data_IF_760985864243
#
_entry.id   IF_760985864243
#
_cell.length_a   1.000
_cell.length_b   1.000
_cell.length_c   1.000
_cell.angle_alpha   90.00
_cell.angle_beta   90.00
_cell.angle_gamma   90.00
#
_symmetry.space_group_name_H-M   'P 1'
#
loop_
_entity.id
_entity.type
_entity.pdbx_description
1 polymer ?
#
# COMPACT_ATOMS: atom_id res chain seq x y z
N UNK A 1 -3.71 -7.81 -20.04
CA UNK A 1 -3.31 -6.66 -19.08
C UNK A 1 -4.54 -6.34 -18.34
N UNK A 2 -3.85 -6.57 -16.91
CA UNK A 2 -4.18 -6.13 -15.74
C UNK A 2 -3.97 -7.00 -14.68
N UNK A 3 -2.95 -5.73 -14.28
CA UNK A 3 -1.45 -6.62 -13.44
C UNK A 3 -2.02 -5.78 -11.71
N UNK A 4 -2.69 -6.24 -11.28
CA UNK A 4 -3.13 -5.91 -9.43
C UNK A 4 -1.89 -6.67 -8.76
N UNK A 5 -0.85 -5.70 -9.27
CA UNK A 5 0.27 -5.98 -7.80
C UNK A 5 -0.42 -6.72 -6.57
N UNK A 6 -1.00 -5.70 -5.62
CA UNK A 6 -1.83 -5.89 -4.42
C UNK A 6 -2.82 -7.24 -4.60
N UNK A 7 -2.87 -7.84 -4.51
CA UNK A 7 -3.70 -9.24 -3.76
C UNK A 7 -4.12 -8.98 -2.49
N UNK A 8 -5.40 -8.01 -2.14
CA UNK A 8 -6.06 -8.05 -1.06
C UNK A 8 -6.43 -9.21 -0.16
N UNK A 9 -6.98 -10.04 -1.10
CA UNK A 9 -7.57 -11.10 -0.96
C UNK A 9 -7.13 -11.98 0.63
N UNK A 10 -8.28 -11.79 1.98
CA UNK A 10 -8.28 -12.33 2.69
C UNK A 10 -7.53 -13.96 2.78
N UNK A 11 -6.93 -14.52 2.26
CA UNK A 11 -6.48 -16.09 2.09
C UNK A 11 -5.10 -16.48 1.28
N UNK A 12 -4.53 -15.25 1.05
CA UNK A 12 -3.44 -15.45 0.17
C UNK A 12 -2.39 -14.75 0.02
N UNK A 13 -1.32 -14.36 1.73
CA UNK A 13 -0.54 -13.37 2.34
C UNK A 13 0.52 -13.74 1.12
N UNK A 14 0.58 -13.60 -0.12
CA UNK A 14 2.27 -13.24 -0.74
C UNK A 14 1.96 -12.14 -1.03
N UNK A 15 2.14 -11.29 -0.53
CA UNK A 15 3.30 -9.77 -0.60
C UNK A 15 3.09 -9.00 -1.35
N UNK A 16 1.73 -7.88 -0.50
CA UNK A 16 1.50 -6.80 -1.20
C UNK A 16 2.41 -6.15 -1.39
N UNK A 17 3.70 -6.31 -0.94
CA UNK A 17 4.98 -5.24 -1.08
C UNK A 17 5.96 -6.21 -1.82
N UNK A 18 5.96 -7.42 -1.95
CA UNK A 18 6.74 -7.88 -2.79
C UNK A 18 6.78 -7.77 -4.77
N UNK A 19 5.89 -6.63 -5.00
CA UNK A 19 6.24 -6.44 -6.26
C UNK A 19 6.60 -4.71 -6.58
N UNK A 20 7.23 -4.63 -5.17
CA UNK A 20 7.28 -3.03 -5.01
C UNK A 20 9.16 -3.08 -4.87
N UNK A 21 9.13 -4.61 -4.26
CA UNK A 21 10.41 -4.16 -3.16
C UNK A 21 10.99 -6.05 -3.45
N UNK A 22 12.42 -6.24 -3.19
CA UNK A 22 12.50 -7.72 -2.79
C UNK A 22 12.80 -7.85 -0.91
N UNK A 23 12.33 -6.94 -0.09
CA UNK A 23 13.17 -6.66 0.99
C UNK A 23 11.54 -6.61 2.28
N UNK A 24 10.47 -7.10 1.17
CA UNK A 24 9.21 -6.70 2.10
C UNK A 24 8.77 -7.78 3.66
N UNK A 25 9.17 -7.19 4.36
CA UNK A 25 8.73 -6.95 6.02
C UNK A 25 7.11 -6.60 6.39
N UNK A 26 6.47 -7.68 6.51
CA UNK A 26 4.78 -7.42 7.11
C UNK A 26 4.53 -7.96 8.23
N UNK A 27 4.01 -7.33 9.09
CA UNK A 27 3.27 -8.09 9.93
C UNK A 27 1.81 -7.68 10.14
N UNK A 28 0.89 -9.11 10.83
CA UNK A 28 -0.12 -8.76 10.98
C UNK A 28 -0.69 -8.83 12.34
N UNK A 29 -1.59 -8.32 12.54
CA UNK A 29 -2.69 -7.99 14.22
C UNK A 29 -3.73 -8.16 13.85
N UNK A 30 -4.82 -8.48 15.14
CA UNK A 30 -6.15 -8.88 15.16
C UNK A 30 -6.92 -7.95 13.91
N UNK A 31 -6.75 -6.50 13.98
CA UNK A 31 -7.02 -5.74 12.77
C UNK A 31 -6.47 -4.67 12.36
N UNK A 32 -4.90 -4.86 11.99
CA UNK A 32 -4.26 -4.57 11.31
C UNK A 32 -3.25 -5.01 10.02
N UNK A 33 -2.51 -4.81 9.31
CA UNK A 33 -1.62 -5.14 8.70
C UNK A 33 -0.75 -4.16 8.19
N UNK A 34 0.55 -4.25 8.33
CA UNK A 34 1.97 -3.67 8.05
C UNK A 34 3.11 -4.40 7.41
N UNK A 35 3.39 -3.61 5.82
CA UNK A 35 4.62 -4.00 5.32
C UNK A 35 5.49 -2.54 5.47
N UNK A 36 6.40 -3.08 5.78
CA UNK A 36 7.99 -2.13 5.16
C UNK A 36 8.44 -2.90 3.86
N UNK A 37 9.30 -2.01 3.26
CA UNK A 37 10.26 -2.22 1.67
C UNK A 37 10.95 -1.41 1.76
N UNK A 38 11.99 -1.85 0.89
CA UNK A 38 12.51 -0.26 0.21
C UNK A 38 12.40 -1.00 -1.34
N UNK A 39 12.03 0.06 -2.33
CA UNK A 39 11.58 0.14 -3.46
C UNK A 39 12.76 -0.07 -4.59
N UNK A 40 12.35 -0.79 -5.21
CA UNK A 40 13.35 -1.67 -6.40
C UNK A 40 14.15 -0.23 -7.11
N UNK A 41 15.06 -0.10 -7.46
CA UNK A 41 16.08 0.41 -7.90
C UNK A 41 15.41 1.27 -9.12
N UNK A 42 14.45 0.74 -9.72
CA UNK A 42 13.68 1.86 -10.75
C UNK A 42 12.87 2.49 -10.72
N UNK A 43 12.06 2.52 -9.41
CA UNK A 43 11.52 3.02 -8.89
C UNK A 43 10.91 4.44 -8.65
N UNK A 44 12.71 5.27 -9.09
CA UNK A 44 12.54 6.72 -8.79
C UNK A 44 13.21 7.06 -7.71
N UNK A 45 12.18 7.89 -6.94
CA UNK A 45 12.28 8.75 -6.00
C UNK A 45 11.37 8.02 -4.96
N UNK A 46 11.65 7.99 -3.70
CA UNK A 46 10.52 7.12 -2.73
C UNK A 46 8.49 7.72 -3.19
N UNK A 47 8.88 9.18 -3.70
CA UNK A 47 7.53 9.79 -3.94
C UNK A 47 7.15 9.14 -5.34
N UNK A 48 7.90 8.57 -6.24
CA UNK A 48 7.65 8.16 -7.67
C UNK A 48 6.91 6.95 -7.14
N UNK A 49 8.08 6.13 -6.25
CA UNK A 49 7.49 4.90 -5.53
C UNK A 49 5.95 4.74 -5.06
N UNK A 50 5.73 5.35 -3.89
CA UNK A 50 4.42 6.12 -3.21
C UNK A 50 3.31 5.89 -4.38
N UNK A 51 3.50 7.07 -5.42
CA UNK A 51 2.38 7.04 -6.68
C UNK A 51 2.34 5.96 -7.46
N UNK A 52 3.31 4.61 -7.85
CA UNK A 52 2.93 4.00 -8.47
C UNK A 52 2.34 2.77 -7.57
N UNK A 53 2.55 2.55 -6.33
CA UNK A 53 2.09 1.93 -5.46
C UNK A 53 0.38 2.43 -5.16
N UNK A 54 0.03 3.52 -5.12
CA UNK A 54 -1.10 4.43 -4.92
C UNK A 54 -1.97 4.23 -6.44
N UNK A 55 -1.32 4.33 -7.59
CA UNK A 55 -1.99 4.07 -8.80
C UNK A 55 -2.78 2.40 -8.86
N UNK A 56 -1.71 1.71 -8.27
CA UNK A 56 -2.16 0.43 -8.45
C UNK A 56 -3.34 -0.29 -7.56
N UNK A 57 -3.33 0.44 -5.87
CA UNK A 57 -4.14 0.49 -5.14
C UNK A 57 -5.66 0.91 -5.59
N UNK A 58 -5.84 2.20 -6.12
CA UNK A 58 -6.60 3.02 -7.13
C UNK A 58 -7.27 1.73 -7.77
N UNK A 59 -6.18 1.46 -8.97
CA UNK A 59 -6.66 0.21 -9.87
C UNK A 59 -7.53 -0.88 -9.23
N UNK A 60 -6.87 -1.32 -8.19
CA UNK A 60 -7.22 -2.87 -7.85
C UNK A 60 -8.93 -2.99 -7.14
N UNK A 61 -8.88 -1.47 -6.33
CA UNK A 61 -10.33 -1.31 -5.17
C UNK A 61 -10.59 -0.16 -5.68
N UNK A 62 -11.51 0.11 -6.63
CA UNK A 62 -12.30 1.21 -7.71
C UNK A 62 -13.19 1.72 -6.11
N UNK A 63 -13.80 0.72 -5.42
CA UNK A 63 -14.15 1.49 -4.37
C UNK A 63 -13.67 1.66 -2.96
N UNK A 64 -12.47 1.94 -3.50
CA UNK A 64 -11.70 3.05 -2.37
C UNK A 64 -11.96 4.02 -2.54
N UNK A 65 -11.96 4.81 -1.87
CA UNK A 65 -12.06 6.59 -1.67
C UNK A 65 -10.86 6.94 -1.22
N UNK A 66 -9.75 7.70 -2.42
CA UNK A 66 -8.65 8.53 -2.10
C UNK A 66 -8.90 9.96 -1.27
N UNK A 67 -8.44 9.91 -0.24
CA UNK A 67 -8.80 11.08 0.31
C UNK A 67 -7.46 12.15 0.52
N UNK A 68 -5.90 11.47 0.67
CA UNK A 68 -5.09 12.02 1.05
C UNK A 68 -4.09 11.91 -0.36
N UNK A 69 -3.59 12.47 -1.03
CA UNK A 69 -2.87 12.46 -2.23
C UNK A 69 -1.91 13.43 -2.09
N UNK A 70 -0.65 13.08 -1.18
CA UNK A 70 0.53 14.14 -1.12
C UNK A 70 1.88 13.47 -1.69
N UNK A 71 2.92 13.98 -2.12
CA UNK A 71 4.24 13.48 -2.05
C UNK A 71 4.42 12.74 -1.34
N UNK A 72 4.54 12.95 0.19
CA UNK A 72 4.87 12.18 1.43
C UNK A 72 3.97 11.08 2.30
N UNK A 73 2.95 11.21 1.76
CA UNK A 73 1.61 10.29 1.87
C UNK A 73 0.57 9.99 0.86
N UNK A 74 0.00 9.09 0.85
CA UNK A 74 -1.14 8.63 0.19
C UNK A 74 -1.97 7.83 1.21
N UNK A 75 -3.28 8.49 1.13
CA UNK A 75 -4.56 7.79 2.09
C UNK A 75 -5.67 7.24 1.16
N UNK A 76 -6.26 5.93 1.39
CA UNK A 76 -7.16 5.55 0.47
C UNK A 76 -8.25 5.26 2.35
N UNK A 77 -8.98 5.22 1.73
CA UNK A 77 -10.44 4.36 2.58
C UNK A 77 -11.57 3.32 2.08
N UNK A 78 -12.08 2.63 1.73
CA UNK A 78 -12.91 1.51 2.05
C UNK A 78 -14.08 1.20 2.68
N UNK A 79 -15.28 1.50 2.32
CA UNK A 79 -16.21 1.30 3.48
C UNK A 79 -17.07 2.32 3.84
N UNK A 80 -18.12 2.29 4.71
CA UNK A 80 -18.75 3.34 5.48
C UNK A 80 -18.64 3.53 6.88
N UNK A 81 -18.54 4.81 7.02
CA UNK A 81 -18.11 5.32 8.51
C UNK A 81 -18.76 4.23 9.46
N UNK A 82 -17.97 3.55 10.78
CA UNK A 82 -18.00 2.67 11.22
C UNK A 82 -17.56 1.07 10.90
N UNK A 83 -17.85 0.90 9.63
CA UNK A 83 -16.85 -0.21 8.97
C UNK A 83 -15.39 -0.21 8.20
N UNK A 84 -14.34 0.91 8.18
CA UNK A 84 -14.22 1.52 7.56
C UNK A 84 -12.83 0.70 7.22
N UNK A 85 -12.13 -0.16 6.26
CA UNK A 85 -10.68 -0.26 6.50
C UNK A 85 -9.94 1.27 5.34
N UNK A 86 -8.98 1.59 6.32
CA UNK A 86 -8.05 2.81 6.33
C UNK A 86 -6.89 2.15 5.71
N UNK A 87 -6.87 2.56 4.45
CA UNK A 87 -4.89 2.06 3.83
C UNK A 87 -3.79 3.53 3.82
N UNK A 88 -2.79 3.38 4.33
CA UNK A 88 -2.07 4.50 4.94
C UNK A 88 -0.31 4.13 3.78
N UNK A 89 0.05 4.82 2.76
CA UNK A 89 1.10 4.73 2.53
C UNK A 89 2.31 5.63 3.21
N UNK A 90 3.17 5.51 3.36
CA UNK A 90 3.90 6.86 3.77
C UNK A 90 5.54 6.28 3.22
N UNK A 91 6.79 7.10 3.16
CA UNK A 91 8.12 6.94 3.38
C UNK A 91 8.34 6.44 4.88
N UNK A 92 9.20 5.42 5.03
CA UNK A 92 9.93 4.94 6.33
C UNK A 92 11.06 4.99 6.35
N UNK A 93 11.26 6.22 6.64
CA UNK A 93 13.09 6.84 6.17
C UNK A 93 13.27 7.02 5.17
N UNK A 94 14.79 7.29 4.52
CA UNK A 94 15.38 7.54 4.01
C UNK A 94 15.12 7.28 2.19
N UNK A 95 15.25 5.46 2.10
CA UNK A 95 14.92 4.34 1.00
C UNK A 95 13.86 3.85 1.40
N UNK A 96 12.74 3.99 2.49
CA UNK A 96 12.14 2.62 2.92
C UNK A 96 10.68 3.03 2.13
N UNK A 97 8.97 2.44 2.03
CA UNK A 97 8.01 2.84 1.90
C UNK A 97 7.38 1.53 3.34
N UNK A 98 6.30 2.52 3.36
CA UNK A 98 5.51 1.42 4.91
C UNK A 98 3.89 1.51 4.03
N UNK A 99 3.28 0.71 4.15
CA UNK A 99 1.94 0.14 3.75
C UNK A 99 1.43 0.08 5.46
N UNK A 100 0.50 0.56 5.90
CA UNK A 100 -0.47 -0.08 7.16
C UNK A 100 -2.10 0.11 6.53
N UNK A 101 -2.58 -0.58 6.83
CA UNK A 101 -4.27 -1.64 6.53
C UNK A 101 -4.59 -1.55 7.55
N UNK A 102 -5.48 -1.10 8.44
CA UNK A 102 -6.46 -1.29 9.41
C UNK A 102 -7.83 -1.57 9.28
N UNK A 103 -8.72 -1.86 10.27
CA UNK A 103 -10.08 -1.42 10.08
C UNK A 103 -10.70 -2.66 11.26
#
# INVERSE_FOLDING_TARGET
MCGCAIHLARSRCKGVAQPYGDDAQCAASHRSFECTWTPHHDAGSNADALQAVAADIASCLPDATHDQNSPGRQHFYLGAKGRRTDITLTPAGSNKLRLVVSG
#
